data_IF_373981847164
#
_entry.id   IF_373981847164
#
_cell.length_a   1.000
_cell.length_b   1.000
_cell.length_c   1.000
_cell.angle_alpha   90.00
_cell.angle_beta   90.00
_cell.angle_gamma   90.00
#
_symmetry.space_group_name_H-M   'P 1'
#
loop_
_entity.id
_entity.type
_entity.pdbx_description
1 polymer ?
#
# COMPACT_ATOMS: atom_id res chain seq x y z
N UNK A 1 0.82 14.40 -6.27
CA UNK A 1 0.51 13.26 -7.38
C UNK A 1 1.27 12.37 -8.02
N UNK A 2 2.27 12.81 -8.60
CA UNK A 2 2.79 12.64 -9.86
C UNK A 2 3.81 11.11 -9.15
N UNK A 3 4.36 11.76 -8.33
CA UNK A 3 5.51 10.62 -7.61
C UNK A 3 4.62 9.54 -6.90
N UNK A 4 3.98 9.72 -6.48
CA UNK A 4 2.43 8.52 -5.89
C UNK A 4 1.95 7.78 -7.23
N UNK A 5 1.53 8.02 -8.27
CA UNK A 5 1.46 7.67 -9.18
C UNK A 5 2.73 6.75 -9.87
N UNK A 6 3.71 7.16 -10.02
CA UNK A 6 4.96 6.67 -10.34
C UNK A 6 5.20 5.37 -9.26
N UNK A 7 4.97 5.47 -7.97
CA UNK A 7 5.46 4.54 -7.37
C UNK A 7 4.58 3.39 -7.69
N UNK A 8 2.70 3.52 -7.41
CA UNK A 8 1.54 2.67 -8.03
C UNK A 8 1.97 1.91 -9.25
N UNK A 9 2.86 2.90 -10.34
CA UNK A 9 3.03 2.04 -11.69
C UNK A 9 4.05 0.62 -11.32
N UNK A 10 5.39 1.17 -10.85
CA UNK A 10 6.65 0.70 -10.42
C UNK A 10 6.15 -0.85 -9.37
N UNK A 11 5.30 -0.64 -8.56
CA UNK A 11 5.13 -1.42 -7.87
C UNK A 11 3.67 -2.52 -8.38
N UNK A 12 3.30 -2.37 -9.07
CA UNK A 12 2.45 -2.62 -10.36
C UNK A 12 3.22 -3.57 -11.25
N UNK A 13 4.40 -2.80 -11.61
CA UNK A 13 4.99 -3.76 -12.86
C UNK A 13 5.94 -5.17 -11.74
N UNK A 14 6.58 -4.43 -10.77
CA UNK A 14 7.17 -5.54 -9.95
C UNK A 14 6.73 -6.29 -8.44
N UNK A 15 5.33 -6.63 -8.33
CA UNK A 15 4.91 -7.73 -7.51
C UNK A 15 4.55 -8.89 -7.91
N UNK A 16 5.28 -9.28 -8.76
CA UNK A 16 5.28 -10.49 -9.03
C UNK A 16 4.31 -11.57 -10.68
N UNK A 17 3.51 -10.34 -10.29
CA UNK A 17 2.60 -11.10 -11.39
C UNK A 17 3.01 -10.75 -13.05
N UNK A 18 4.05 -9.95 -13.38
CA UNK A 18 4.48 -10.22 -14.70
C UNK A 18 6.02 -11.01 -15.15
N UNK A 19 6.89 -11.26 -14.06
CA UNK A 19 7.44 -12.44 -13.71
C UNK A 19 6.88 -13.96 -14.45
N UNK A 20 6.06 -14.31 -13.76
CA UNK A 20 5.24 -15.42 -14.65
C UNK A 20 5.30 -15.19 -16.38
N UNK A 21 4.84 -14.17 -16.68
CA UNK A 21 4.94 -14.02 -18.21
C UNK A 21 6.07 -14.09 -19.37
N UNK A 22 7.23 -13.85 -18.49
CA UNK A 22 8.14 -13.57 -18.89
C UNK A 22 9.03 -15.00 -19.02
N UNK A 23 8.67 -16.15 -18.04
CA UNK A 23 8.98 -17.33 -18.07
C UNK A 23 8.92 -17.87 -19.00
N UNK A 24 7.46 -18.05 -19.59
CA UNK A 24 7.15 -18.48 -20.65
C UNK A 24 7.60 -18.55 -21.98
N UNK A 25 7.79 -17.49 -22.61
CA UNK A 25 9.10 -17.49 -23.48
C UNK A 25 10.31 -18.19 -23.52
N UNK A 26 10.60 -19.30 -24.31
CA UNK A 26 11.44 -20.13 -25.08
C UNK A 26 13.43 -19.63 -24.52
N UNK A 27 13.56 -20.20 -23.42
CA UNK A 27 15.04 -20.54 -23.05
C UNK A 27 15.96 -19.93 -24.45
N UNK A 28 16.42 -18.64 -25.18
CA UNK A 28 17.43 -19.67 -25.92
C UNK A 28 18.31 -17.58 -25.86
N UNK A 29 18.05 -16.78 -25.36
CA UNK A 29 18.45 -15.17 -24.75
C UNK A 29 18.55 -14.68 -23.45
N UNK A 30 18.73 -15.31 -22.82
CA UNK A 30 18.39 -15.30 -21.42
C UNK A 30 18.92 -14.38 -20.36
N UNK A 31 20.37 -14.52 -20.73
CA UNK A 31 21.58 -13.96 -19.73
C UNK A 31 22.32 -12.27 -19.52
N UNK A 32 21.79 -11.50 -20.75
CA UNK A 32 22.18 -10.59 -21.01
C UNK A 32 20.47 -9.79 -20.80
N UNK A 33 19.53 -10.13 -21.04
CA UNK A 33 18.27 -9.35 -20.83
C UNK A 33 17.76 -9.93 -18.96
N UNK A 34 18.11 -10.62 -18.41
CA UNK A 34 17.88 -11.01 -17.46
C UNK A 34 18.68 -10.11 -16.17
N UNK A 35 20.09 -9.65 -16.25
CA UNK A 35 20.52 -8.73 -15.64
C UNK A 35 20.04 -7.08 -15.91
N UNK A 36 19.39 -7.03 -16.49
CA UNK A 36 18.67 -5.68 -16.75
C UNK A 36 17.43 -5.53 -15.95
N UNK A 37 16.62 -6.54 -16.04
CA UNK A 37 15.58 -6.98 -15.51
C UNK A 37 15.84 -6.98 -13.96
N UNK A 38 16.58 -7.79 -13.37
CA UNK A 38 17.04 -7.89 -11.86
C UNK A 38 17.72 -6.28 -11.43
N UNK A 39 18.30 -5.34 -12.55
CA UNK A 39 18.59 -3.96 -11.91
C UNK A 39 17.74 -3.29 -11.85
N UNK A 40 16.79 -3.08 -13.02
CA UNK A 40 15.58 -2.29 -13.18
C UNK A 40 14.75 -2.57 -11.93
N UNK A 41 14.28 -3.55 -11.14
CA UNK A 41 13.85 -4.31 -10.31
C UNK A 41 14.18 -3.80 -9.07
N UNK A 42 15.34 -3.74 -9.02
CA UNK A 42 16.17 -3.22 -7.44
C UNK A 42 15.59 -1.76 -7.57
N UNK A 43 16.31 -1.14 -8.78
CA UNK A 43 16.05 0.44 -8.89
C UNK A 43 14.60 0.56 -8.49
N UNK A 44 13.97 0.27 -9.14
CA UNK A 44 12.53 0.37 -9.11
C UNK A 44 12.20 0.57 -7.21
N UNK A 45 12.23 -0.73 -6.83
CA UNK A 45 12.04 -0.93 -5.49
C UNK A 45 12.59 0.05 -4.49
N UNK A 46 13.82 1.12 -4.70
CA UNK A 46 14.21 1.75 -3.98
C UNK A 46 13.88 2.75 -4.25
N UNK A 47 12.80 3.55 -5.29
CA UNK A 47 12.72 4.10 -5.73
C UNK A 47 11.11 4.33 -5.12
N UNK A 48 10.21 3.06 -5.08
CA UNK A 48 9.24 2.86 -4.02
C UNK A 48 9.61 2.98 -2.62
N UNK A 49 10.98 2.53 -2.25
CA UNK A 49 10.82 2.53 -0.65
C UNK A 49 11.27 4.14 -0.03
N UNK A 50 11.75 4.77 -1.22
CA UNK A 50 12.61 6.29 -0.91
C UNK A 50 10.79 7.12 -0.55
N UNK A 51 10.10 6.73 -1.59
CA UNK A 51 8.99 7.38 -1.91
C UNK A 51 7.90 7.41 -0.37
N UNK A 52 7.86 6.23 -0.07
CA UNK A 52 7.23 5.97 0.76
C UNK A 52 7.65 6.37 2.31
N UNK A 53 9.24 6.51 2.77
CA UNK A 53 9.65 6.88 3.63
C UNK A 53 9.28 8.37 3.29
N UNK A 54 9.46 9.22 2.82
CA UNK A 54 9.21 10.55 2.54
C UNK A 54 7.92 10.96 3.85
N UNK A 55 6.91 10.13 3.96
CA UNK A 55 5.98 9.97 4.41
C UNK A 55 5.92 9.57 6.05
N UNK A 56 7.05 9.09 6.15
CA UNK A 56 7.53 8.07 7.25
C UNK A 56 8.18 8.90 8.27
N UNK A 57 7.72 10.26 9.24
CA UNK A 57 7.82 11.06 10.14
C UNK A 57 8.27 9.77 10.79
N UNK A 58 9.60 9.75 11.58
CA UNK A 58 10.42 8.69 12.89
C UNK A 58 9.26 8.57 14.31
N UNK A 59 9.29 10.13 14.66
CA UNK A 59 8.70 10.35 15.67
C UNK A 59 7.44 9.86 16.23
N UNK A 60 6.29 10.58 14.78
CA UNK A 60 5.22 10.14 14.88
C UNK A 60 4.90 8.57 14.91
N UNK A 61 5.76 7.84 13.99
CA UNK A 61 5.62 6.23 13.87
C UNK A 61 6.00 5.78 15.29
N UNK A 62 6.68 6.09 15.95
CA UNK A 62 7.28 5.68 17.37
C UNK A 62 6.22 5.59 18.21
N UNK A 63 5.83 6.74 18.38
CA UNK A 63 4.58 6.84 19.26
C UNK A 63 2.94 6.17 18.98
N UNK A 64 3.05 5.95 17.28
CA UNK A 64 1.70 5.34 17.03
C UNK A 64 2.07 3.40 17.15
N UNK A 65 3.47 3.41 17.13
CA UNK A 65 4.03 2.13 17.85
C UNK A 65 4.27 1.48 18.97
N UNK A 66 4.41 2.50 20.15
CA UNK A 66 4.09 2.39 21.29
C UNK A 66 2.57 2.08 21.84
N UNK A 67 2.05 3.05 21.48
CA UNK A 67 0.39 3.19 21.95
C UNK A 67 -0.27 2.44 21.27
N UNK A 68 -0.55 2.38 19.78
CA UNK A 68 -1.76 1.97 19.14
C UNK A 68 -2.69 2.90 19.25
N UNK A 69 -3.19 4.06 19.94
CA UNK A 69 -3.86 4.80 20.48
C UNK A 69 -4.39 5.75 19.31
N UNK A 70 -5.86 6.33 19.07
CA UNK A 70 -6.51 6.61 17.79
C UNK A 70 -5.53 8.35 17.82
N UNK A 71 -5.26 9.13 18.63
CA UNK A 71 -4.89 10.32 18.28
C UNK A 71 -3.30 10.35 17.88
N UNK A 72 -2.19 8.70 17.78
CA UNK A 72 -1.27 8.89 17.10
C UNK A 72 -1.67 8.35 15.79
N UNK A 73 -2.04 7.80 15.70
CA UNK A 73 -2.77 6.96 13.95
C UNK A 73 -3.40 8.24 13.67
N UNK A 74 -4.09 9.10 13.92
CA UNK A 74 -4.13 10.67 12.86
C UNK A 74 -3.08 11.52 13.34
N UNK A 75 -2.09 11.61 13.49
CA UNK A 75 -0.90 12.23 13.55
C UNK A 75 -0.21 11.69 12.48
N UNK A 76 0.04 10.67 12.43
CA UNK A 76 0.45 9.69 11.14
C UNK A 76 -0.35 9.81 9.89
N UNK A 77 -1.84 9.91 10.22
CA UNK A 77 -2.31 9.83 9.01
C UNK A 77 -2.59 11.62 8.17
N UNK A 78 -2.44 12.61 9.26
CA UNK A 78 -2.08 14.18 8.62
C UNK A 78 -1.03 14.23 7.52
N UNK A 79 -0.06 13.48 8.24
CA UNK A 79 1.54 13.77 7.70
C UNK A 79 1.65 12.89 6.65
N UNK A 80 0.84 11.61 6.69
CA UNK A 80 1.30 10.68 5.16
C UNK A 80 -0.18 11.03 3.97
N UNK A 81 -0.68 12.17 4.71
CA UNK A 81 -1.68 12.26 3.06
C UNK A 81 -1.83 12.78 1.86
N UNK A 82 -1.73 12.55 0.98
CA UNK A 82 -1.61 13.05 -0.97
C UNK A 82 -3.47 13.66 -0.81
N UNK A 83 -3.22 15.04 -0.70
CA UNK A 83 -4.77 15.56 -0.73
C UNK A 83 -5.06 15.05 -2.22
N UNK A 84 -4.46 14.83 -3.44
CA UNK A 84 -5.07 14.46 -4.65
C UNK A 84 -5.50 13.14 -5.10
N UNK A 85 -4.92 12.48 -3.86
CA UNK A 85 -5.35 11.01 -3.78
C UNK A 85 -6.73 10.42 -3.39
N UNK A 86 -7.26 11.27 -3.08
CA UNK A 86 -8.74 11.11 -2.74
C UNK A 86 -9.69 11.24 -3.65
N UNK A 87 -9.11 11.64 -4.53
CA UNK A 87 -9.73 12.24 -6.55
C UNK A 87 -9.55 10.68 -7.34
N UNK A 88 -8.73 10.02 -6.69
CA UNK A 88 -8.95 8.85 -7.25
C UNK A 88 -9.81 8.04 -7.59
N UNK A 89 -10.25 7.46 -8.19
CA UNK A 89 -11.21 5.85 -8.10
C UNK A 89 -10.84 4.65 -8.31
N UNK A 90 -10.79 4.31 -8.04
CA UNK A 90 -10.23 2.42 -7.90
C UNK A 90 -11.45 1.59 -8.23
N UNK A 91 -11.11 0.60 -9.50
CA UNK A 91 -11.97 -0.34 -9.05
C UNK A 91 -11.57 -1.34 -8.31
N UNK A 92 -12.70 -2.48 -8.25
CA UNK A 92 -12.07 -3.49 -7.41
C UNK A 92 -11.39 -4.59 -7.24
N UNK A 93 -10.50 -4.91 -8.87
CA UNK A 93 -9.45 -5.33 -9.43
C UNK A 93 -8.34 -4.56 -8.59
N UNK A 94 -8.15 -3.30 -8.77
CA UNK A 94 -7.55 -2.52 -8.06
C UNK A 94 -7.38 -2.49 -6.73
N UNK A 95 -8.28 -2.39 -6.20
CA UNK A 95 -7.99 -2.64 -4.68
C UNK A 95 -7.03 -3.47 -4.09
N UNK A 96 -8.24 -5.15 -5.32
CA UNK A 96 -7.96 -6.18 -5.01
C UNK A 96 -6.36 -6.56 -5.22
N UNK A 97 -5.74 -5.66 -5.91
CA UNK A 97 -4.10 -6.16 -6.45
C UNK A 97 -3.73 -5.79 -4.83
N UNK A 98 -3.59 -4.84 -4.58
CA UNK A 98 -3.08 -3.94 -3.20
C UNK A 98 -3.61 -5.16 -2.01
N UNK A 99 -4.49 -4.91 -1.95
CA UNK A 99 -4.64 -5.96 -0.57
C UNK A 99 -4.00 -7.42 -0.66
N UNK A 100 -3.88 -7.93 -2.27
CA UNK A 100 -2.94 -9.25 -2.39
C UNK A 100 -1.52 -9.01 -2.17
N UNK A 101 -1.48 -8.06 -2.34
CA UNK A 101 0.44 -7.13 -2.37
C UNK A 101 0.93 -7.54 -1.13
N UNK A 102 0.03 -6.48 0.11
CA UNK A 102 0.14 -6.83 1.50
C UNK A 102 0.98 -8.44 2.30
N UNK A 103 0.47 -9.30 1.49
CA UNK A 103 1.12 -10.63 1.32
C UNK A 103 2.56 -11.17 0.37
N UNK A 104 2.96 -9.66 0.07
CA UNK A 104 4.20 -10.10 -0.65
C UNK A 104 5.18 -10.37 -0.37
N UNK A 105 6.56 -11.13 -0.29
CA UNK A 105 7.77 -11.28 0.07
C UNK A 105 8.60 -10.17 0.47
N UNK A 106 8.47 -9.11 -0.22
CA UNK A 106 8.97 -7.56 -0.58
C UNK A 106 8.53 -6.99 0.10
N UNK A 107 9.52 -6.44 1.69
CA UNK A 107 9.20 -5.63 2.54
C UNK A 107 8.83 -4.26 1.78
N UNK A 108 9.18 -3.53 0.42
CA UNK A 108 9.08 -2.70 0.02
C UNK A 108 7.03 -2.46 -0.34
N UNK A 109 7.03 -3.54 -1.03
CA UNK A 109 5.52 -3.69 -1.91
C UNK A 109 4.57 -3.91 -0.89
N UNK A 110 5.12 -4.21 0.40
CA UNK A 110 3.92 -4.62 1.23
C UNK A 110 3.86 -3.10 1.75
N UNK A 111 5.08 -2.28 2.06
CA UNK A 111 4.62 -0.76 2.54
C UNK A 111 4.10 0.39 1.57
N UNK A 112 4.53 -0.30 0.68
CA UNK A 112 3.46 0.75 -0.55
C UNK A 112 2.11 0.36 -1.01
N UNK A 113 1.79 -0.76 -0.94
CA UNK A 113 0.42 -1.42 -0.88
C UNK A 113 -0.68 -0.69 0.64
N UNK A 114 0.52 -0.66 1.75
CA UNK A 114 -0.44 -0.66 2.49
C UNK A 114 -0.57 1.19 2.55
N UNK A 115 0.44 2.18 1.50
CA UNK A 115 0.46 3.37 1.91
C UNK A 115 -0.79 3.83 0.72
N UNK A 116 -0.69 2.87 -0.03
CA UNK A 116 -1.96 3.29 -1.32
C UNK A 116 -3.16 3.34 -0.53
N UNK A 117 -3.63 1.56 0.32
CA UNK A 117 -4.83 1.56 1.02
C UNK A 117 -4.87 2.54 1.51
N UNK A 118 -3.99 3.01 2.79
CA UNK A 118 -4.26 4.34 3.38
C UNK A 118 -4.84 5.32 2.88
N UNK A 119 -3.73 6.20 1.49
CA UNK A 119 -4.73 7.28 0.68
C UNK A 119 -6.13 7.13 0.33
N UNK A 120 -6.15 5.68 -0.29
CA UNK A 120 -7.77 5.26 -0.88
C UNK A 120 -8.58 5.52 0.34
N UNK A 121 -8.70 5.48 1.60
CA UNK A 121 -9.18 5.59 2.80
C UNK A 121 -9.13 6.44 3.78
N UNK A 122 -8.87 7.70 3.93
CA UNK A 122 -8.42 8.88 4.34
C UNK A 122 -9.82 9.31 5.03
N UNK A 123 -10.65 9.58 5.80
CA UNK A 123 -11.71 10.24 5.64
C UNK A 123 -11.69 11.20 5.39
N UNK A 124 -12.76 12.19 4.85
CA UNK A 124 -12.94 13.20 3.84
C UNK A 124 -12.71 12.63 2.01
N UNK A 125 -11.61 12.10 2.01
CA UNK A 125 -11.72 11.76 0.50
C UNK A 125 -12.93 11.49 -0.38
N UNK A 126 -12.84 12.05 -1.50
CA UNK A 126 -14.18 12.45 -2.68
C UNK A 126 -14.69 10.63 -2.79
N UNK A 127 -13.83 9.34 -2.96
CA UNK A 127 -14.08 8.29 -3.52
C UNK A 127 -13.65 7.43 -2.24
N UNK A 128 -13.67 7.65 -0.47
CA UNK A 128 -12.96 7.01 0.54
C UNK A 128 -14.48 5.70 1.03
N UNK A 129 -15.18 6.31 1.04
CA UNK A 129 -16.41 5.15 1.24
C UNK A 129 -16.72 3.74 0.21
N UNK A 130 -16.47 4.75 -1.37
CA UNK A 130 -16.38 3.26 -2.26
C UNK A 130 -15.73 2.42 -2.35
N UNK A 131 -14.07 3.06 -1.64
CA UNK A 131 -12.76 2.34 -1.56
C UNK A 131 -12.76 1.22 -0.22
N UNK A 132 -13.27 1.91 1.00
CA UNK A 132 -13.78 1.47 2.17
C UNK A 132 -14.86 -0.08 1.62
N UNK A 133 -15.83 0.48 1.25
CA UNK A 133 -17.35 -0.63 0.56
C UNK A 133 -16.51 -1.61 -0.44
N UNK A 134 -15.47 -1.06 -1.35
CA UNK A 134 -14.97 -2.38 -1.96
C UNK A 134 -13.99 -3.70 -0.98
N UNK A 135 -13.01 -2.52 -0.10
CA UNK A 135 -12.32 -3.45 1.24
C UNK A 135 -13.25 -4.61 1.89
N UNK A 136 -14.48 -3.80 2.11
CA UNK A 136 -15.18 -4.91 2.89
C UNK A 136 -15.57 -5.80 2.19
N UNK A 137 -16.49 -5.87 1.11
CA UNK A 137 -17.23 -6.65 0.32
C UNK A 137 -16.23 -7.94 -0.16
N UNK A 138 -14.58 -7.14 -0.25
CA UNK A 138 -13.68 -8.49 -0.81
C UNK A 138 -13.16 -8.97 0.36
N UNK A 139 -13.68 -9.05 1.83
CA UNK A 139 -12.80 -9.48 2.86
C UNK A 139 -11.11 -9.27 3.35
N UNK A 140 -10.85 -7.93 2.81
CA UNK A 140 -9.57 -7.01 3.07
C UNK A 140 -9.04 -7.23 4.87
N UNK A 141 -10.25 -6.67 5.04
CA UNK A 141 -9.97 -6.92 6.87
C UNK A 141 -8.97 -7.82 7.68
N UNK A 142 -9.57 -9.04 7.14
CA UNK A 142 -8.76 -10.08 7.48
C UNK A 142 -6.84 -9.95 7.06
N UNK A 143 -6.57 -9.74 5.84
CA UNK A 143 -5.35 -9.73 5.48
C UNK A 143 -4.88 -8.20 6.22
N UNK A 144 -5.36 -7.07 5.81
CA UNK A 144 -5.09 -5.75 6.84
C UNK A 144 -4.52 -6.09 8.31
N UNK A 145 -5.61 -6.92 9.12
CA UNK A 145 -4.78 -7.64 10.37
C UNK A 145 -3.84 -7.89 10.93
N UNK A 146 -3.59 -8.83 9.20
CA UNK A 146 -2.62 -9.99 9.34
C UNK A 146 -1.24 -8.77 9.00
N UNK A 147 -1.53 -8.12 8.20
CA UNK A 147 -0.33 -7.10 8.20
C UNK A 147 0.15 -6.42 8.97
N UNK A 148 -0.65 -5.65 9.88
CA UNK A 148 -0.72 -4.92 11.60
C UNK A 148 -0.26 -5.73 12.16
N UNK A 149 -0.01 -6.83 12.39
CA UNK A 149 0.26 -8.04 13.76
C UNK A 149 1.66 -8.40 13.39
N UNK A 150 1.61 -8.47 11.85
CA UNK A 150 3.32 -8.94 11.62
C UNK A 150 4.43 -8.81 12.22
N UNK A 151 5.11 -9.32 12.63
CA UNK A 151 6.33 -9.29 13.56
C UNK A 151 7.72 -8.73 13.04
N UNK A 152 7.82 -9.23 11.50
CA UNK A 152 8.71 -9.09 10.96
C UNK A 152 8.03 -7.87 9.82
N UNK A 153 7.29 -7.56 9.86
CA UNK A 153 6.45 -6.78 8.66
C UNK A 153 7.36 -5.02 8.88
N UNK A 154 7.56 -3.76 7.85
CA UNK A 154 8.46 -2.79 7.90
C UNK A 154 7.33 -2.45 9.02
N UNK A 155 7.80 -1.24 9.92
CA UNK A 155 6.88 -0.37 10.99
C UNK A 155 5.76 0.43 10.22
N UNK A 156 6.56 0.65 8.72
CA UNK A 156 5.24 1.75 7.64
C UNK A 156 4.25 0.71 7.24
N UNK A 157 4.36 -0.69 6.68
CA UNK A 157 2.75 -1.19 6.62
C UNK A 157 2.65 -1.75 7.31
N UNK A 158 2.88 -1.90 9.03
CA UNK A 158 2.11 -2.17 10.03
C UNK A 158 1.07 -1.09 10.52
N UNK A 159 1.63 0.35 10.56
CA UNK A 159 1.07 1.14 11.14
C UNK A 159 -0.13 1.48 10.17
N UNK A 160 0.60 1.84 8.83
CA UNK A 160 -0.71 2.38 7.70
C UNK A 160 -1.83 0.83 7.79
N UNK A 161 -1.71 -0.48 7.74
CA UNK A 161 -2.11 -1.20 8.08
C UNK A 161 -3.41 -1.06 9.01
N UNK A 162 -3.09 -0.46 10.17
CA UNK A 162 -3.71 -0.60 11.38
C UNK A 162 -4.45 0.77 11.19
N UNK A 163 -4.18 2.07 10.20
CA UNK A 163 -4.52 3.17 9.99
C UNK A 163 -5.87 2.81 9.06
N UNK A 164 -5.89 1.98 8.53
CA UNK A 164 -6.51 1.60 6.97
C UNK A 164 -7.79 0.92 7.53
N UNK A 165 -7.43 0.18 9.01
CA UNK A 165 -8.30 -0.73 9.14
C UNK A 165 -9.37 0.11 10.42
N UNK A 166 -8.84 1.11 11.10
CA UNK A 166 -9.71 2.29 11.74
C UNK A 166 -10.83 3.17 10.96
N UNK A 167 -9.81 3.24 9.67
CA UNK A 167 -10.60 4.12 8.20
C UNK A 167 -11.86 3.41 8.15
N UNK A 168 -11.90 2.40 7.36
CA UNK A 168 -12.79 1.00 7.66
C UNK A 168 -13.59 0.95 8.77
N UNK A 169 -13.55 1.00 9.93
CA UNK A 169 -14.54 0.99 10.94
C UNK A 169 -15.57 2.36 10.70
N UNK A 170 -14.49 3.34 10.68
CA UNK A 170 -14.97 4.94 10.54
C UNK A 170 -16.15 4.57 9.40
N UNK A 171 -15.80 4.75 8.35
CA UNK A 171 -16.59 3.77 7.11
C UNK A 171 -18.06 3.23 7.36
N UNK A 172 -17.64 2.15 8.01
CA UNK A 172 -19.47 1.33 8.30
C UNK A 172 -20.08 2.24 9.24
N UNK A 173 -20.17 3.34 10.04
CA UNK A 173 -20.36 3.89 10.74
C UNK A 173 -21.05 5.04 10.14
N UNK A 174 -20.68 5.57 9.12
CA UNK A 174 -21.47 6.95 8.02
C UNK A 174 -22.21 6.05 7.41
N UNK A 175 -23.21 6.48 7.41
CA UNK A 175 -24.93 6.24 6.63
C UNK A 175 -24.71 6.83 5.35
N UNK A 176 -24.57 5.88 4.32
CA UNK A 176 -25.05 6.07 2.91
C UNK A 176 -25.92 7.54 2.62
N UNK A 177 -25.63 8.43 2.63
CA UNK A 177 -26.62 9.63 2.00
C UNK A 177 -26.67 9.49 0.42
#
# INVERSE_FOLDING_TARGET
MARFMAALALAYMFDGRMEDFVLIGTPSESASKSVNVDWARRMALKNIEAFVLQFSDPAAFAVAAASSAPAALVQVTERARIQEAGHLRCSGAEIGRFVFMLRNPSSVLKSCAAFALLQFTIPGGRHAMHHASLMQSSGAGRVLRSAAAAATAPLEAKIFARIVLRNLEHHKTEPSI
#
